data_IF_802483810439
#
_entry.id   IF_802483810439
#
_cell.length_a   1.000
_cell.length_b   1.000
_cell.length_c   1.000
_cell.angle_alpha   90.00
_cell.angle_beta   90.00
_cell.angle_gamma   90.00
#
_symmetry.space_group_name_H-M   'P 1'
#
loop_
_entity.id
_entity.type
_entity.pdbx_description
1 polymer ?
#
# COMPACT_ATOMS: atom_id res chain seq x y z
N UNK A 1 -35.66 53.14 -6.32
CA UNK A 1 -36.36 54.14 -5.68
C UNK A 1 -37.72 53.67 -5.66
N UNK A 2 -38.50 52.77 -4.67
CA UNK A 2 -39.39 52.96 -4.76
C UNK A 2 -40.97 52.37 -5.48
N UNK A 3 -41.06 51.31 -4.95
CA UNK A 3 -42.76 50.87 -4.35
C UNK A 3 -43.95 51.46 -5.50
N UNK A 4 -44.83 50.26 -6.34
CA UNK A 4 -45.85 50.26 -6.20
C UNK A 4 -46.79 49.10 -5.83
N UNK A 5 -48.09 49.49 -5.21
CA UNK A 5 -49.16 48.45 -4.67
C UNK A 5 -49.45 47.37 -5.67
N UNK A 6 -50.66 46.46 -5.25
CA UNK A 6 -51.62 45.69 -5.61
C UNK A 6 -52.49 44.59 -4.86
N UNK A 7 -53.54 45.25 -3.76
CA UNK A 7 -54.25 44.09 -3.11
C UNK A 7 -55.09 43.31 -4.48
N UNK A 8 -55.22 42.23 -4.42
CA UNK A 8 -56.17 41.08 -5.15
C UNK A 8 -57.35 40.46 -4.38
N UNK A 9 -58.45 40.76 -4.36
CA UNK A 9 -59.19 40.23 -3.60
C UNK A 9 -60.40 39.42 -4.89
N UNK A 10 -60.95 38.17 -4.55
CA UNK A 10 -62.12 37.54 -5.00
C UNK A 10 -62.69 36.32 -4.82
N UNK A 11 -63.44 35.82 -3.94
CA UNK A 11 -64.12 34.43 -3.66
C UNK A 11 -64.77 34.13 -2.87
N UNK A 12 -65.81 34.50 -2.44
CA UNK A 12 -66.45 34.19 -1.18
C UNK A 12 -67.50 33.13 -1.68
N UNK A 13 -67.49 31.39 -0.86
CA UNK A 13 -68.41 31.08 -1.39
C UNK A 13 -68.83 29.84 0.49
N UNK A 14 -69.47 30.47 1.07
CA UNK A 14 -69.73 29.60 2.48
C UNK A 14 -70.46 28.24 1.92
N UNK A 15 -70.06 27.37 2.75
CA UNK A 15 -70.34 25.63 2.78
C UNK A 15 -69.85 24.95 3.39
N UNK A 16 -69.83 24.60 4.83
CA UNK A 16 -68.97 23.06 5.69
C UNK A 16 -67.84 23.87 6.18
N UNK A 17 -67.45 24.04 7.60
CA UNK A 17 -66.36 23.47 8.49
C UNK A 17 -65.09 24.14 7.94
N UNK A 18 -64.86 25.11 7.71
CA UNK A 18 -63.51 25.79 7.40
C UNK A 18 -62.62 25.75 8.50
N UNK A 19 -61.80 24.42 8.48
CA UNK A 19 -60.80 24.62 9.39
C UNK A 19 -59.68 25.15 9.33
N UNK A 20 -59.46 26.62 9.94
CA UNK A 20 -58.01 27.74 9.66
C UNK A 20 -56.88 26.74 9.72
N UNK A 21 -55.81 26.20 8.95
CA UNK A 21 -54.89 25.84 8.27
C UNK A 21 -53.78 26.09 9.54
N UNK A 22 -53.51 24.75 10.24
CA UNK A 22 -52.22 25.39 11.07
C UNK A 22 -50.80 25.25 10.90
N UNK A 23 -50.30 26.10 11.65
CA UNK A 23 -48.51 26.80 11.45
C UNK A 23 -47.80 25.84 10.28
N UNK A 24 -48.26 24.40 10.90
CA UNK A 24 -47.16 23.44 10.35
C UNK A 24 -47.40 23.11 8.78
N UNK A 25 -48.86 23.19 8.35
CA UNK A 25 -49.45 23.35 6.85
C UNK A 25 -49.35 24.39 6.31
N UNK A 26 -49.24 25.45 6.63
CA UNK A 26 -48.48 26.80 5.81
C UNK A 26 -47.03 26.62 5.85
N UNK A 27 -46.13 25.66 6.62
CA UNK A 27 -44.80 25.93 6.47
C UNK A 27 -44.64 24.94 5.28
N UNK A 28 -45.16 23.43 5.67
CA UNK A 28 -44.90 22.34 4.70
C UNK A 28 -45.27 22.74 3.37
N UNK A 29 -46.13 23.73 2.84
CA UNK A 29 -46.52 24.33 1.65
C UNK A 29 -45.80 25.24 1.18
N UNK A 30 -45.20 26.12 2.06
CA UNK A 30 -43.78 27.07 1.34
C UNK A 30 -42.81 26.27 1.42
N UNK A 31 -42.95 24.96 2.12
CA UNK A 31 -41.20 24.10 1.76
C UNK A 31 -40.74 23.83 0.62
N UNK A 32 -39.52 24.01 0.26
CA UNK A 32 -38.80 23.37 -1.02
C UNK A 32 -38.30 21.60 -0.89
N UNK A 33 -38.86 20.93 0.84
CA UNK A 33 -38.63 19.62 0.54
C UNK A 33 -39.78 18.95 -0.23
N UNK A 34 -39.53 17.71 -1.13
CA UNK A 34 -40.26 17.14 -1.57
C UNK A 34 -40.92 15.82 -0.93
N UNK A 35 -42.00 16.08 -0.50
CA UNK A 35 -42.80 15.35 0.00
C UNK A 35 -43.52 15.72 1.06
N UNK A 36 -43.11 16.64 2.02
CA UNK A 36 -43.53 17.12 2.86
C UNK A 36 -45.09 17.62 3.16
N UNK A 37 -45.35 18.41 1.87
CA UNK A 37 -46.50 18.90 1.58
C UNK A 37 -47.60 17.52 1.66
N UNK A 38 -47.33 16.64 1.34
CA UNK A 38 -48.51 15.20 1.56
C UNK A 38 -48.09 14.69 3.17
N UNK A 39 -47.13 15.25 3.65
CA UNK A 39 -47.38 14.73 5.23
C UNK A 39 -48.42 15.50 5.87
N UNK A 40 -48.26 16.60 5.55
CA UNK A 40 -49.07 17.58 5.68
C UNK A 40 -50.55 18.29 5.09
N UNK A 41 -51.25 17.23 4.90
CA UNK A 41 -52.57 18.17 3.90
C UNK A 41 -53.36 18.44 4.73
N UNK A 42 -54.21 19.65 4.17
CA UNK A 42 -55.11 19.80 4.61
C UNK A 42 -56.78 18.61 4.99
N UNK A 43 -56.65 18.42 6.12
CA UNK A 43 -57.90 17.40 6.39
C UNK A 43 -57.51 16.85 7.62
N UNK A 44 -57.77 15.54 7.24
CA UNK A 44 -58.32 14.66 8.90
C UNK A 44 -56.75 13.73 8.52
N UNK A 45 -56.45 13.19 9.55
CA UNK A 45 -55.45 12.32 9.15
C UNK A 45 -55.65 10.83 8.79
N UNK A 46 -54.87 10.54 8.20
CA UNK A 46 -55.66 8.91 7.46
C UNK A 46 -54.73 8.18 6.92
N UNK A 47 -54.74 7.35 6.16
CA UNK A 47 -53.73 5.85 5.81
C UNK A 47 -52.21 6.53 4.83
N UNK A 48 -53.41 7.60 3.95
CA UNK A 48 -52.19 8.17 3.08
C UNK A 48 -51.09 9.02 3.52
N UNK A 49 -51.36 9.63 4.85
CA UNK A 49 -50.62 10.45 5.29
C UNK A 49 -49.72 9.73 5.70
N UNK A 50 -49.60 8.62 6.43
CA UNK A 50 -49.17 7.52 6.83
C UNK A 50 -47.61 7.30 5.59
N UNK A 51 -48.44 6.66 4.78
CA UNK A 51 -47.95 6.56 3.32
C UNK A 51 -46.90 7.13 3.30
N UNK A 52 -47.16 8.41 3.02
CA UNK A 52 -46.25 9.54 2.50
C UNK A 52 -45.24 9.75 3.51
N UNK A 53 -45.56 9.83 4.99
CA UNK A 53 -44.79 10.16 6.15
C UNK A 53 -43.60 8.73 6.49
N UNK A 54 -44.29 7.80 5.76
CA UNK A 54 -43.55 6.44 5.53
C UNK A 54 -42.24 6.68 4.38
N UNK A 55 -42.68 6.78 3.56
CA UNK A 55 -42.02 7.23 2.09
C UNK A 55 -41.06 8.19 2.12
N UNK A 56 -41.19 9.59 2.47
CA UNK A 56 -40.56 10.39 2.96
C UNK A 56 -39.28 10.07 4.05
N UNK A 57 -39.67 9.25 5.04
CA UNK A 57 -38.54 8.85 6.26
C UNK A 57 -37.52 8.13 5.68
N UNK A 58 -37.98 6.66 4.46
CA UNK A 58 -37.44 6.06 4.09
C UNK A 58 -36.35 6.46 3.19
N UNK A 59 -36.97 7.63 1.86
CA UNK A 59 -35.54 8.84 1.42
C UNK A 59 -34.66 8.97 2.22
N UNK A 60 -35.22 9.99 3.32
CA UNK A 60 -34.31 10.69 4.24
C UNK A 60 -33.11 9.50 4.93
N UNK A 61 -33.89 7.95 5.15
CA UNK A 61 -32.63 7.42 6.13
C UNK A 61 -31.52 6.40 4.49
N UNK A 62 -32.44 6.40 3.97
CA UNK A 62 -31.66 5.68 2.34
C UNK A 62 -30.39 7.06 2.08
N UNK A 63 -30.90 8.53 2.20
CA UNK A 63 -29.99 9.35 1.41
C UNK A 63 -28.82 9.28 2.80
N UNK A 64 -28.94 9.32 4.17
CA UNK A 64 -28.05 9.40 5.21
C UNK A 64 -27.34 8.49 5.04
N UNK A 65 -27.37 7.42 4.84
CA UNK A 65 -26.79 5.88 4.60
C UNK A 65 -25.88 6.06 3.38
N UNK A 66 -26.43 6.45 2.46
CA UNK A 66 -25.42 6.37 1.09
C UNK A 66 -24.43 7.44 1.20
N UNK A 67 -24.97 8.14 2.15
CA UNK A 67 -23.74 9.75 2.10
C UNK A 67 -22.96 9.39 3.35
N UNK A 68 -23.16 8.45 4.29
CA UNK A 68 -22.20 8.30 5.02
C UNK A 68 -21.18 7.19 4.86
N UNK A 69 -22.06 6.58 3.60
CA UNK A 69 -21.01 5.50 3.03
C UNK A 69 -19.97 5.88 2.02
N UNK A 70 -20.44 7.70 1.12
CA UNK A 70 -19.36 8.05 0.35
C UNK A 70 -18.35 9.15 1.20
N UNK A 71 -18.72 9.61 2.35
CA UNK A 71 -18.45 10.01 3.39
C UNK A 71 -17.13 8.87 3.96
N UNK A 72 -17.22 8.07 4.52
CA UNK A 72 -16.52 6.83 4.96
C UNK A 72 -15.71 6.30 3.95
N UNK A 73 -16.03 6.49 2.78
CA UNK A 73 -14.67 6.15 1.50
C UNK A 73 -13.85 7.02 0.81
N UNK A 74 -14.29 8.55 1.22
CA UNK A 74 -13.88 10.07 1.23
C UNK A 74 -12.11 9.36 1.88
N UNK A 75 -12.87 9.35 3.42
CA UNK A 75 -12.42 9.27 4.84
C UNK A 75 -11.00 8.25 4.77
N UNK A 76 -11.34 7.06 4.11
CA UNK A 76 -10.66 6.26 3.58
C UNK A 76 -9.07 6.35 2.67
N UNK A 77 -9.16 7.42 2.19
CA UNK A 77 -8.59 7.83 1.35
C UNK A 77 -7.78 7.03 0.26
N UNK A 78 -9.00 6.29 -0.47
CA UNK A 78 -8.39 5.24 -1.72
C UNK A 78 -7.62 5.95 -2.55
N UNK A 79 -6.58 5.58 -3.26
CA UNK A 79 -6.01 6.02 -3.89
C UNK A 79 -5.84 5.10 -5.59
N UNK A 80 -5.69 5.42 -6.85
CA UNK A 80 -5.68 4.18 -7.89
C UNK A 80 -4.52 4.99 -8.34
N UNK A 81 -3.45 4.04 -8.99
CA UNK A 81 -2.12 4.08 -9.94
C UNK A 81 -2.24 3.87 -10.92
N UNK A 82 -2.20 4.62 -12.11
CA UNK A 82 -2.45 4.71 -13.34
C UNK A 82 -0.81 4.19 -13.76
N UNK A 83 -0.49 3.33 -14.75
CA UNK A 83 0.80 2.88 -15.26
C UNK A 83 0.85 3.05 -16.44
N UNK A 84 1.48 3.85 -16.98
CA UNK A 84 2.01 4.30 -18.38
C UNK A 84 3.09 3.92 -18.76
N UNK A 85 3.39 3.55 -19.96
CA UNK A 85 4.80 2.91 -20.52
C UNK A 85 5.11 3.98 -21.99
N UNK A 86 5.87 4.93 -21.58
CA UNK A 86 6.27 6.22 -22.63
C UNK A 86 7.33 5.65 -23.25
N UNK A 87 8.11 5.10 -24.49
CA UNK A 87 8.95 5.44 -24.92
C UNK A 87 9.96 6.44 -24.98
N UNK A 88 11.11 6.81 -24.39
CA UNK A 88 12.20 8.08 -24.64
C UNK A 88 13.03 7.54 -25.83
N UNK A 89 13.45 8.54 -25.95
CA UNK A 89 14.83 8.43 -27.38
C UNK A 89 16.24 8.15 -26.75
N UNK A 90 16.06 9.35 -25.58
CA UNK A 90 16.76 8.89 -24.39
C UNK A 90 16.60 8.71 -23.04
N UNK A 91 17.57 7.96 -22.55
CA UNK A 91 17.29 7.38 -20.63
C UNK A 91 18.66 7.44 -20.26
N UNK A 92 18.94 8.18 -19.00
CA UNK A 92 19.96 7.77 -18.00
C UNK A 92 20.74 6.18 -18.23
N UNK A 93 21.56 5.93 -18.42
CA UNK A 93 21.89 4.56 -18.01
C UNK A 93 21.98 4.59 -16.36
N UNK A 94 21.32 3.09 -15.39
CA UNK A 94 21.51 3.24 -14.37
C UNK A 94 23.06 2.90 -13.47
N UNK A 95 22.83 3.63 -12.45
CA UNK A 95 24.38 2.87 -11.58
C UNK A 95 24.25 1.30 -12.13
N UNK A 96 25.38 0.59 -12.52
CA UNK A 96 25.51 -0.89 -11.63
C UNK A 96 26.03 -1.41 -11.15
N UNK A 97 25.92 -2.08 -9.96
CA UNK A 97 26.60 -2.99 -8.51
C UNK A 97 27.02 -3.96 -8.90
N UNK A 98 28.30 -4.13 -9.16
CA UNK A 98 28.57 -5.56 -9.16
C UNK A 98 29.53 -6.48 -7.96
N UNK A 99 28.93 -7.33 -7.20
CA UNK A 99 29.46 -8.30 -6.47
C UNK A 99 30.07 -9.60 -6.77
N UNK A 100 30.75 -9.71 -6.13
CA UNK A 100 31.44 -11.42 -6.33
C UNK A 100 30.54 -12.25 -5.34
N UNK A 101 29.62 -13.38 -5.30
CA UNK A 101 29.39 -14.08 -4.40
C UNK A 101 30.04 -14.40 -3.10
N UNK A 102 31.41 -15.20 -3.88
CA UNK A 102 32.41 -15.39 -3.15
C UNK A 102 33.00 -13.93 -2.49
N UNK A 103 32.77 -13.64 -1.01
CA UNK A 103 33.02 -12.31 -0.20
C UNK A 103 34.57 -12.14 -0.11
N UNK A 104 34.96 -13.46 -0.18
CA UNK A 104 36.76 -12.89 0.02
C UNK A 104 37.94 -14.30 -1.06
N UNK A 105 38.68 -13.68 -1.09
CA UNK A 105 39.88 -14.56 -1.86
C UNK A 105 40.40 -15.12 -0.85
N UNK A 106 40.45 -16.84 -1.22
CA UNK A 106 41.22 -17.53 0.48
C UNK A 106 42.57 -17.34 0.68
N UNK A 107 42.99 -16.66 -0.79
CA UNK A 107 44.50 -16.62 -1.12
C UNK A 107 45.46 -15.45 -0.04
N UNK A 108 44.26 -14.40 0.02
CA UNK A 108 44.43 -13.62 0.36
C UNK A 108 44.33 -13.58 2.37
N UNK A 109 43.17 -14.71 2.76
CA UNK A 109 43.11 -14.52 4.10
C UNK A 109 44.50 -14.98 4.86
N UNK A 110 44.69 -13.99 6.18
CA UNK A 110 45.91 -14.70 6.84
C UNK A 110 45.72 -15.07 8.22
N UNK A 111 46.69 -15.52 9.30
CA UNK A 111 46.35 -16.26 10.39
C UNK A 111 45.80 -15.18 11.68
N UNK A 112 46.13 -14.05 11.24
CA UNK A 112 45.21 -12.64 12.23
C UNK A 112 44.09 -12.99 11.50
N UNK A 113 43.69 -12.98 10.60
CA UNK A 113 42.12 -12.55 9.99
C UNK A 113 41.20 -14.11 10.41
N UNK A 114 41.83 -15.24 10.31
CA UNK A 114 41.15 -16.88 10.69
C UNK A 114 41.31 -16.55 12.35
N UNK A 115 41.62 -16.10 13.13
CA UNK A 115 41.81 -15.80 14.69
C UNK A 115 40.79 -14.98 14.42
N UNK A 116 40.18 -13.68 14.50
CA UNK A 116 39.41 -12.54 14.84
C UNK A 116 38.34 -12.83 13.98
N UNK A 117 38.36 -13.63 12.53
CA UNK A 117 37.28 -13.49 12.20
C UNK A 117 36.84 -15.04 11.36
N UNK A 118 37.34 -15.50 11.58
CA UNK A 118 37.09 -17.50 11.19
C UNK A 118 35.94 -17.81 11.26
N UNK A 119 35.35 -17.81 12.82
CA UNK A 119 34.14 -18.24 12.93
C UNK A 119 33.07 -17.11 12.10
N UNK A 120 33.31 -15.79 12.02
CA UNK A 120 32.05 -15.41 11.35
C UNK A 120 32.41 -15.67 9.54
N UNK A 121 33.23 -16.07 9.35
CA UNK A 121 33.60 -16.85 7.95
C UNK A 121 33.39 -17.69 7.76
N UNK A 122 32.81 -18.62 8.86
CA UNK A 122 32.49 -20.44 8.71
C UNK A 122 33.34 -21.13 8.64
N UNK A 123 35.08 -20.53 8.88
CA UNK A 123 35.90 -21.63 8.46
C UNK A 123 36.31 -22.05 9.78
N UNK A 124 36.08 -21.35 10.86
CA UNK A 124 36.01 -22.14 12.40
C UNK A 124 35.07 -22.18 12.96
N UNK A 125 35.11 -23.26 14.23
CA UNK A 125 34.05 -23.17 15.32
C UNK A 125 34.50 -22.23 16.34
N UNK A 126 33.70 -22.16 17.57
CA UNK A 126 33.61 -21.16 18.69
C UNK A 126 35.03 -21.87 19.79
N UNK A 127 35.99 -23.10 19.28
CA UNK A 127 37.06 -23.27 19.64
C UNK A 127 38.01 -23.52 18.86
N UNK A 128 37.91 -22.35 17.80
CA UNK A 128 39.10 -22.28 16.64
C UNK A 128 39.47 -23.51 16.13
N UNK A 129 38.46 -24.43 15.82
CA UNK A 129 38.83 -25.69 14.85
C UNK A 129 38.29 -25.86 13.69
N UNK A 130 38.65 -26.59 12.79
CA UNK A 130 38.12 -26.62 11.33
C UNK A 130 36.87 -27.85 11.40
N UNK A 131 35.58 -27.08 11.41
CA UNK A 131 34.70 -27.96 11.03
C UNK A 131 34.22 -28.91 10.19
N UNK A 132 34.22 -29.98 10.05
CA UNK A 132 34.21 -31.04 9.15
C UNK A 132 35.30 -30.95 8.38
N UNK A 133 36.59 -31.00 8.69
CA UNK A 133 37.62 -30.88 7.65
C UNK A 133 37.78 -32.04 6.51
N UNK A 134 36.88 -33.20 6.64
CA UNK A 134 36.27 -34.23 5.59
C UNK A 134 35.67 -33.84 4.50
N UNK A 135 35.04 -32.89 4.68
CA UNK A 135 34.15 -32.05 3.29
C UNK A 135 35.20 -31.20 2.41
N UNK A 136 36.66 -30.87 2.91
CA UNK A 136 37.61 -30.11 2.50
C UNK A 136 38.74 -30.49 1.42
N UNK A 137 38.85 -30.31 0.40
CA UNK A 137 39.94 -31.03 -0.11
C UNK A 137 41.27 -30.38 0.13
N UNK A 138 41.87 -31.83 0.10
CA UNK A 138 43.18 -31.78 0.79
C UNK A 138 44.15 -30.61 0.84
N UNK A 139 44.10 -30.00 -0.21
CA UNK A 139 44.91 -28.95 -0.59
C UNK A 139 44.62 -28.38 0.44
N UNK A 140 43.54 -27.73 0.13
CA UNK A 140 42.93 -26.70 0.95
C UNK A 140 42.84 -26.75 2.41
N UNK A 141 42.57 -28.20 2.77
CA UNK A 141 42.51 -28.26 4.42
C UNK A 141 44.31 -28.12 4.64
N UNK A 142 45.03 -28.77 4.02
CA UNK A 142 46.26 -28.36 4.52
C UNK A 142 46.90 -26.80 4.38
N UNK A 143 46.69 -25.63 3.45
CA UNK A 143 46.50 -24.54 3.40
C UNK A 143 45.96 -24.25 4.62
N UNK A 144 44.28 -24.68 5.23
CA UNK A 144 43.61 -23.71 5.96
C UNK A 144 44.70 -24.96 7.65
N UNK A 145 45.08 -25.41 7.87
CA UNK A 145 45.79 -26.42 8.89
C UNK A 145 46.82 -25.17 8.80
N UNK A 146 47.63 -24.93 8.24
CA UNK A 146 48.95 -24.05 8.41
C UNK A 146 48.43 -22.35 8.83
N UNK A 147 47.62 -22.06 8.29
CA UNK A 147 47.11 -20.77 8.62
C UNK A 147 46.12 -20.84 10.20
N UNK A 148 46.00 -21.94 10.43
CA UNK A 148 44.83 -22.09 11.27
C UNK A 148 45.81 -22.45 12.92
N UNK A 149 47.18 -22.88 12.67
CA UNK A 149 48.13 -23.08 14.21
C UNK A 149 48.04 -21.88 15.06
N UNK A 150 47.75 -22.08 15.83
CA UNK A 150 47.22 -20.83 16.71
C UNK A 150 48.13 -21.40 18.05
N UNK A 151 48.54 -22.10 18.32
CA UNK A 151 50.23 -22.59 19.48
C UNK A 151 50.55 -22.14 19.98
N UNK A 152 51.47 -21.04 19.26
CA UNK A 152 52.38 -19.80 19.77
C UNK A 152 51.98 -18.56 18.90
N UNK A 153 50.72 -18.55 18.88
CA UNK A 153 49.95 -16.88 17.91
C UNK A 153 50.26 -15.81 18.91
N UNK A 154 50.55 -14.35 18.39
CA UNK A 154 50.34 -13.47 19.54
C UNK A 154 49.18 -12.49 18.44
N UNK A 155 48.16 -12.48 18.46
CA UNK A 155 46.87 -11.58 17.60
C UNK A 155 47.64 -9.95 17.71
N UNK A 156 47.55 -9.87 16.21
CA UNK A 156 47.27 -8.35 16.28
C UNK A 156 46.44 -7.43 15.91
N UNK A 157 46.55 -6.44 16.06
CA UNK A 157 45.21 -5.90 15.81
C UNK A 157 44.30 -5.82 14.60
N UNK A 158 43.04 -5.59 14.54
CA UNK A 158 42.43 -6.58 13.23
C UNK A 158 40.45 -5.16 13.33
N UNK A 159 40.47 -4.48 12.27
CA UNK A 159 40.00 -3.81 11.52
C UNK A 159 38.94 -4.49 10.31
N UNK A 160 38.00 -4.37 11.24
CA UNK A 160 36.75 -5.76 9.43
C UNK A 160 37.03 -4.59 8.31
N UNK A 161 36.95 -3.21 8.58
CA UNK A 161 37.19 -2.43 7.08
C UNK A 161 38.26 -2.75 6.41
N UNK A 162 39.80 -2.97 6.54
CA UNK A 162 40.59 -2.90 6.47
C UNK A 162 41.05 -4.82 5.98
N UNK A 163 40.47 -5.54 6.44
CA UNK A 163 39.94 -7.08 6.72
C UNK A 163 39.27 -7.28 5.32
N UNK A 164 37.93 -6.75 4.78
CA UNK A 164 37.33 -6.54 3.61
C UNK A 164 37.54 -6.00 2.19
N UNK A 165 38.45 -5.05 2.53
CA UNK A 165 39.06 -4.23 1.80
C UNK A 165 40.48 -4.92 0.54
N UNK A 166 41.46 -5.83 1.84
CA UNK A 166 42.39 -6.22 1.64
C UNK A 166 41.85 -7.78 0.29
N UNK A 167 40.81 -8.78 1.27
CA UNK A 167 40.29 -10.14 0.90
C UNK A 167 39.67 -10.09 -0.16
N UNK A 168 38.33 -8.77 0.12
CA UNK A 168 37.66 -8.84 -1.36
C UNK A 168 38.29 -9.05 -2.38
N UNK A 169 37.76 -9.56 -3.74
CA UNK A 169 37.75 -9.17 -4.49
C UNK A 169 38.11 -8.16 -5.49
N UNK A 170 39.40 -8.03 -6.08
CA UNK A 170 39.37 -7.02 -7.17
C UNK A 170 39.02 -6.75 -8.68
N UNK A 171 38.28 -5.67 -8.94
CA UNK A 171 37.61 -6.01 -9.81
C UNK A 171 38.95 -5.61 -11.38
N UNK A 172 40.00 -5.26 -11.24
CA UNK A 172 41.55 -5.31 -11.93
C UNK A 172 41.52 -6.63 -12.44
N UNK A 173 41.09 -7.72 -11.43
CA UNK A 173 42.10 -9.36 -11.94
C UNK A 173 40.53 -9.67 -12.68
N UNK A 174 39.17 -9.18 -11.68
CA UNK A 174 37.91 -9.78 -12.39
C UNK A 174 37.44 -10.03 -13.50
N UNK A 175 37.66 -8.31 -14.08
CA UNK A 175 37.10 -7.60 -15.44
C UNK A 175 38.21 -7.81 -16.27
N UNK A 176 37.77 -9.01 -17.56
CA UNK A 176 38.12 -9.15 -18.96
C UNK A 176 38.06 -8.12 -19.62
N UNK A 177 37.31 -7.29 -19.80
CA UNK A 177 36.49 -7.14 -20.90
C UNK A 177 35.15 -5.67 -20.88
N UNK A 178 35.16 -4.54 -20.51
CA UNK A 178 34.03 -3.53 -20.36
C UNK A 178 33.99 -2.57 -22.19
N UNK A 179 32.59 -2.84 -22.13
CA UNK A 179 32.63 -1.67 -23.36
C UNK A 179 30.98 -1.23 -22.93
N UNK A 180 30.82 -0.11 -23.29
CA UNK A 180 29.81 0.80 -22.70
C UNK A 180 29.25 2.01 -24.03
N UNK A 181 28.30 1.50 -24.76
CA UNK A 181 27.95 2.42 -26.14
C UNK A 181 29.00 2.28 -27.14
N UNK A 182 29.85 1.50 -27.02
CA UNK A 182 31.11 1.33 -28.33
C UNK A 182 32.17 1.91 -27.77
N UNK A 183 32.14 2.23 -26.36
CA UNK A 183 33.80 2.96 -26.15
C UNK A 183 33.97 1.79 -24.90
N UNK A 184 35.23 1.47 -25.03
CA UNK A 184 35.74 0.85 -23.53
C UNK A 184 35.76 1.65 -22.83
N UNK A 185 35.75 0.74 -21.23
CA UNK A 185 35.69 0.87 -19.71
C UNK A 185 37.03 0.42 -19.54
N UNK A 186 36.82 0.66 -18.29
CA UNK A 186 38.15 0.30 -17.30
C UNK A 186 37.55 -0.22 -16.01
N UNK A 187 38.88 -0.45 -15.18
CA UNK A 187 38.43 -0.73 -13.81
C UNK A 187 38.17 0.41 -13.05
N UNK A 188 38.98 1.37 -13.67
CA UNK A 188 38.99 2.86 -12.78
C UNK A 188 38.15 3.79 -12.90
N UNK A 189 36.73 3.47 -14.19
CA UNK A 189 35.39 3.55 -14.01
C UNK A 189 34.41 3.58 -13.09
N UNK A 190 34.66 2.06 -12.42
CA UNK A 190 34.20 1.97 -11.44
C UNK A 190 34.76 2.02 -10.20
N UNK A 191 33.75 2.61 -9.16
CA UNK A 191 33.45 2.66 -7.39
C UNK A 191 33.96 1.82 -6.24
N UNK A 192 34.56 1.46 -5.67
CA UNK A 192 34.58 0.76 -4.57
C UNK A 192 32.90 1.13 -3.32
N UNK A 193 32.19 0.26 -3.01
CA UNK A 193 31.48 0.85 -2.42
C UNK A 193 31.48 -0.30 -1.24
N UNK A 194 32.30 0.21 -0.03
CA UNK A 194 32.87 -0.70 1.23
C UNK A 194 31.24 -0.05 2.18
N UNK A 195 30.71 0.97 2.18
CA UNK A 195 30.02 1.36 3.31
C UNK A 195 28.71 1.23 2.98
N UNK A 196 27.92 0.62 3.82
CA UNK A 196 26.60 0.13 3.73
C UNK A 196 25.73 2.18 3.35
N UNK A 197 24.90 1.82 2.55
CA UNK A 197 23.92 3.26 2.13
C UNK A 197 24.28 4.13 3.77
N UNK A 198 24.50 4.94 3.64
CA UNK A 198 23.65 5.84 5.01
C UNK A 198 22.26 6.16 5.06
N UNK A 199 21.82 5.34 3.96
CA UNK A 199 19.92 5.09 4.51
C UNK A 199 19.37 3.81 4.61
N UNK A 200 19.06 3.40 5.87
CA UNK A 200 18.70 2.12 6.00
C UNK A 200 17.73 1.74 4.67
N UNK A 201 18.36 0.62 3.72
CA UNK A 201 17.81 -0.17 2.92
C UNK A 201 16.82 -0.35 3.43
N UNK A 202 15.56 0.20 3.60
CA UNK A 202 14.68 -0.45 4.21
C UNK A 202 14.30 -1.38 3.07
N UNK A 203 13.94 -2.67 4.61
CA UNK A 203 14.16 -4.41 4.10
C UNK A 203 12.61 -4.23 2.63
N UNK A 204 13.21 -4.29 1.08
CA UNK A 204 12.26 -4.17 0.40
C UNK A 204 11.25 -5.14 0.86
N UNK A 205 10.72 -5.07 1.99
CA UNK A 205 9.38 -5.76 1.88
C UNK A 205 8.81 -5.25 0.73
N UNK A 206 8.55 -6.21 -0.42
CA UNK A 206 7.63 -6.03 -1.10
C UNK A 206 6.25 -6.53 -0.35
N UNK A 207 5.85 -5.47 -0.27
CA UNK A 207 4.42 -5.11 0.87
C UNK A 207 3.75 -6.00 -0.48
N UNK A 208 2.83 -6.83 -0.01
CA UNK A 208 2.03 -7.21 -1.33
C UNK A 208 0.98 -6.09 -1.61
N UNK A 209 0.92 -5.57 -2.51
CA UNK A 209 0.39 -5.08 -2.91
C UNK A 209 -0.94 -5.69 -3.52
N UNK A 210 -1.55 -5.94 -1.84
CA UNK A 210 -2.85 -6.38 -1.89
C UNK A 210 -4.34 -5.49 -3.03
N UNK A 211 -4.02 -6.52 -3.93
CA UNK A 211 -5.25 -6.43 -4.99
C UNK A 211 -6.36 -6.61 -3.80
N UNK A 212 -6.99 -5.77 -2.76
CA UNK A 212 -7.81 -5.98 -2.02
C UNK A 212 -9.11 -6.85 -2.76
N UNK A 213 -9.01 -8.28 -2.98
CA UNK A 213 -9.86 -8.87 -3.26
C UNK A 213 -11.48 -8.89 -2.38
N UNK A 214 -12.53 -8.30 -2.90
CA UNK A 214 -13.79 -8.64 -2.79
C UNK A 214 -13.96 -9.22 -1.01
N UNK A 215 -14.43 -8.29 -0.09
CA UNK A 215 -14.71 -9.10 1.40
C UNK A 215 -13.76 -8.90 2.34
N UNK A 216 -13.40 -8.16 3.09
CA UNK A 216 -13.40 -7.56 4.08
C UNK A 216 -12.98 -6.14 4.56
N UNK A 217 -13.89 -5.22 4.77
CA UNK A 217 -13.18 -4.17 5.64
C UNK A 217 -12.87 -4.21 7.01
N UNK A 218 -11.59 -4.04 7.50
CA UNK A 218 -11.33 -3.86 8.85
C UNK A 218 -12.05 -2.30 8.88
N UNK A 219 -12.93 -2.57 10.08
CA UNK A 219 -12.91 -1.24 10.83
C UNK A 219 -13.55 -1.73 12.52
N UNK A 220 -12.26 -1.52 13.33
CA UNK A 220 -13.06 -1.48 14.60
C UNK A 220 -13.37 0.13 14.87
N UNK A 221 -14.97 -0.03 15.08
CA UNK A 221 -15.78 0.84 16.25
C UNK A 221 -17.31 0.24 16.03
N UNK A 222 -17.38 -0.11 17.45
CA UNK A 222 -18.23 -1.13 17.73
C UNK A 222 -19.47 0.22 18.35
N UNK A 223 -20.40 0.54 17.59
CA UNK A 223 -21.36 1.20 17.95
C UNK A 223 -22.02 1.53 16.58
N UNK A 224 -21.44 2.00 15.59
CA UNK A 224 -22.35 2.41 14.33
C UNK A 224 -23.22 1.42 13.95
N UNK A 225 -23.14 0.52 14.50
CA UNK A 225 -23.55 -0.93 13.61
C UNK A 225 -25.11 -1.17 13.44
N UNK A 226 -25.30 -1.05 15.22
CA UNK A 226 -26.63 -1.77 15.36
C UNK A 226 -27.75 -0.68 14.44
N UNK A 227 -27.53 0.50 14.39
CA UNK A 227 -28.27 1.42 13.72
C UNK A 227 -28.41 1.46 12.08
N UNK A 228 -27.15 0.88 11.86
CA UNK A 228 -27.02 0.81 10.08
C UNK A 228 -27.57 -0.83 9.52
N UNK A 229 -27.35 -1.90 10.33
CA UNK A 229 -27.94 -3.04 10.18
C UNK A 229 -29.44 -3.10 10.26
N UNK A 230 -30.24 -2.15 11.47
CA UNK A 230 -31.76 -2.25 11.47
C UNK A 230 -32.25 -1.52 9.88
N UNK A 231 -32.05 -0.24 9.76
CA UNK A 231 -32.21 0.70 8.39
C UNK A 231 -31.92 -0.28 7.33
N UNK A 232 -30.28 -0.83 7.44
CA UNK A 232 -30.55 -1.84 5.92
C UNK A 232 -31.35 -2.97 5.81
N UNK A 233 -31.63 -3.55 6.99
CA UNK A 233 -32.52 -4.91 7.48
C UNK A 233 -33.71 -4.52 7.09
N UNK A 234 -34.40 -3.50 7.55
CA UNK A 234 -35.92 -3.09 6.95
C UNK A 234 -36.07 -2.40 5.69
N UNK A 235 -34.81 -1.93 5.12
CA UNK A 235 -35.42 -1.52 3.48
C UNK A 235 -34.54 -2.55 2.14
N UNK A 236 -33.59 -3.63 2.68
CA UNK A 236 -32.79 -3.97 2.38
C UNK A 236 -33.27 -5.14 1.20
N UNK A 237 -34.44 -5.72 1.76
CA UNK A 237 -35.44 -6.41 0.96
C UNK A 237 -36.24 -6.18 -0.48
N UNK A 238 -35.99 -4.66 -0.95
CA UNK A 238 -36.71 -3.94 -1.60
C UNK A 238 -35.67 -3.56 -2.86
N UNK A 239 -34.23 -3.50 -2.33
CA UNK A 239 -33.23 -2.89 -3.89
C UNK A 239 -32.39 -4.17 -3.60
N UNK A 240 -32.82 -5.11 -4.20
CA UNK A 240 -31.73 -6.49 -4.16
C UNK A 240 -31.70 -6.32 -5.87
N UNK A 241 -30.66 -5.27 -6.63
CA UNK A 241 -30.42 -5.09 -7.82
C UNK A 241 -29.55 -6.63 -8.07
N UNK A 242 -29.86 -6.99 -9.26
CA UNK A 242 -29.35 -7.99 -9.78
C UNK A 242 -27.70 -7.28 -10.53
N UNK A 243 -26.91 -7.96 -9.87
CA UNK A 243 -25.68 -7.99 -10.66
C UNK A 243 -25.65 -8.37 -12.49
N UNK A 244 -26.16 -8.17 -13.51
CA UNK A 244 -26.31 -7.75 -14.78
C UNK A 244 -25.11 -8.42 -15.43
N UNK A 245 -24.02 -9.04 -15.44
CA UNK A 245 -23.70 -9.52 -16.95
C UNK A 245 -22.32 -9.36 -17.23
N UNK A 246 -21.01 -10.02 -16.98
CA UNK A 246 -19.97 -10.47 -17.77
C UNK A 246 -18.75 -8.88 -18.04
N UNK A 247 -17.78 -9.67 -17.67
CA UNK A 247 -17.03 -9.75 -18.95
C UNK A 247 -15.70 -10.07 -18.39
N UNK A 248 -15.04 -11.65 -18.04
CA UNK A 248 -13.43 -11.80 -17.57
C UNK A 248 -12.41 -11.43 -18.63
N UNK A 249 -11.77 -10.29 -18.19
CA UNK A 249 -10.64 -10.68 -19.03
C UNK A 249 -9.45 -11.79 -18.47
N UNK A 250 -8.89 -12.66 -19.41
CA UNK A 250 -8.48 -13.65 -19.04
C UNK A 250 -6.77 -13.50 -18.13
N UNK A 251 -7.13 -14.38 -17.71
CA UNK A 251 -5.40 -14.60 -16.92
C UNK A 251 -4.42 -14.74 -17.06
N UNK A 252 -4.09 -13.88 -17.86
CA UNK A 252 -2.34 -13.43 -17.94
C UNK A 252 -1.77 -12.91 -16.91
N UNK A 253 -1.19 -13.28 -16.24
CA UNK A 253 -0.42 -13.05 -15.45
C UNK A 253 0.90 -12.30 -15.85
N UNK A 254 1.32 -11.28 -16.06
CA UNK A 254 2.94 -10.78 -16.71
C UNK A 254 3.57 -10.36 -15.68
N UNK A 255 4.26 -11.43 -14.69
CA UNK A 255 5.29 -10.72 -13.99
C UNK A 255 6.62 -9.95 -14.24
N UNK A 256 6.08 -8.48 -14.16
CA UNK A 256 6.67 -7.42 -14.36
C UNK A 256 8.02 -7.30 -13.41
N UNK A 257 8.79 -8.25 -13.37
CA UNK A 257 10.19 -8.14 -12.67
C UNK A 257 10.87 -7.02 -12.80
N UNK A 258 10.20 -5.61 -12.31
CA UNK A 258 10.44 -3.96 -11.88
C UNK A 258 11.63 -4.15 -11.69
N UNK A 259 12.92 -4.57 -12.08
CA UNK A 259 14.26 -4.33 -11.69
C UNK A 259 14.39 -2.48 -11.63
N UNK A 260 14.38 -1.94 -10.63
CA UNK A 260 14.73 -0.64 -10.50
C UNK A 260 15.50 -0.14 -9.61
N UNK A 261 16.47 0.55 -9.54
CA UNK A 261 17.74 0.37 -9.26
C UNK A 261 18.02 -0.12 -7.90
#
# INVERSE_FOLDING_TARGET
MDLKEGCGSQGSQEGSGGVRPTSWQLFAGGSTLHGLRFVFPYGPAGARRLLWAAALLACVALLAVESAERLAYFLSYPHVTSVDAVVSGSLVFPAVTICNLNAYRFSRLTRNDLYHAGELLALLDVHLDIPQPQLAEPEVLASLREKTNFTAYRPKAFSMKEFMDRVGHDLREMMLYCRYQGQDCSHSDFRTVSDPPPTPVSSFKCQPCCVQSRSQVCFPIVEYFHFYDLVRGMFGSLLNRPQSGKSQPGRTGICVLAGVI
#
